data_IF_668400454240
#
_entry.id   IF_668400454240
#
_cell.length_a   1.000
_cell.length_b   1.000
_cell.length_c   1.000
_cell.angle_alpha   90.00
_cell.angle_beta   90.00
_cell.angle_gamma   90.00
#
_symmetry.space_group_name_H-M   'P 1'
#
loop_
_entity.id
_entity.type
_entity.pdbx_description
1 polymer ?
#
# COMPACT_ATOMS: atom_id res chain seq x y z
N UNK A 1 -8.97 -11.93 -15.64
CA UNK A 1 -8.66 -11.77 -13.38
C UNK A 1 -10.84 -11.97 -12.83
N UNK A 2 -9.71 -13.01 -11.90
CA UNK A 2 -11.22 -13.40 -11.05
C UNK A 2 -10.88 -12.87 -9.71
N UNK A 3 -12.49 -12.47 -9.40
CA UNK A 3 -12.35 -11.88 -7.94
C UNK A 3 -12.35 -13.03 -7.20
N UNK A 4 -12.16 -13.21 -5.89
CA UNK A 4 -12.24 -13.69 -5.03
C UNK A 4 -12.56 -13.37 -3.74
N UNK A 5 -12.06 -12.31 -3.12
CA UNK A 5 -13.20 -11.89 -1.72
C UNK A 5 -12.31 -10.45 -1.50
N UNK A 6 -13.42 -9.68 -1.02
CA UNK A 6 -12.77 -8.28 -0.34
C UNK A 6 -11.96 -8.44 0.95
N UNK A 7 -11.13 -7.93 1.25
CA UNK A 7 -10.36 -8.27 2.17
C UNK A 7 -10.66 -6.83 3.33
N UNK A 8 -11.78 -6.82 3.97
CA UNK A 8 -12.65 -5.80 4.95
C UNK A 8 -11.53 -5.03 6.03
N UNK A 9 -9.95 -5.71 6.08
CA UNK A 9 -8.97 -4.03 6.86
C UNK A 9 -8.95 -3.63 5.87
N UNK A 10 -8.83 -2.23 6.21
CA UNK A 10 -8.94 -0.93 5.87
C UNK A 10 -9.54 -0.27 5.18
N UNK A 11 -9.59 1.53 5.05
CA UNK A 11 -9.93 2.22 4.77
C UNK A 11 -10.37 2.38 3.26
N UNK A 12 -9.79 1.50 2.38
CA UNK A 12 -9.63 1.26 1.19
C UNK A 12 -10.46 0.06 0.36
N UNK A 13 -10.96 -1.19 1.13
CA UNK A 13 -11.59 -2.10 0.83
C UNK A 13 -10.55 -2.67 -0.46
N UNK A 14 -9.59 -2.96 -0.18
CA UNK A 14 -8.96 -4.09 -1.21
C UNK A 14 -9.21 -5.35 -1.33
N UNK A 15 -9.48 -5.98 -2.63
CA UNK A 15 -9.21 -7.20 -2.70
C UNK A 15 -8.29 -8.15 -3.30
N UNK A 16 -8.59 -9.80 -3.07
CA UNK A 16 -7.99 -10.93 -3.61
C UNK A 16 -8.20 -11.00 -4.89
N UNK A 17 -7.58 -10.92 -5.70
CA UNK A 17 -7.84 -11.80 -7.17
C UNK A 17 -6.77 -12.17 -7.44
N UNK A 18 -7.55 -13.07 -8.72
CA UNK A 18 -6.46 -14.32 -9.68
C UNK A 18 -6.67 -14.00 -10.90
N UNK A 19 -5.30 -13.53 -11.05
CA UNK A 19 -5.18 -12.89 -12.86
C UNK A 19 -4.94 -14.44 -13.74
N UNK A 20 -5.00 -13.54 -14.64
CA UNK A 20 -4.69 -14.69 -15.98
C UNK A 20 -3.72 -15.50 -16.14
N UNK A 21 -2.61 -14.54 -15.29
CA UNK A 21 -1.30 -15.59 -15.36
C UNK A 21 -1.27 -16.65 -13.97
N UNK A 22 -2.88 -16.74 -13.24
CA UNK A 22 -2.72 -17.83 -12.63
C UNK A 22 -2.39 -17.43 -11.16
N UNK A 23 -1.54 -15.76 -10.80
CA UNK A 23 -1.20 -15.58 -9.88
C UNK A 23 -2.16 -14.93 -8.92
N UNK A 24 -2.20 -14.68 -7.87
CA UNK A 24 -3.19 -13.93 -6.63
C UNK A 24 -2.43 -12.93 -6.46
N UNK A 25 -3.32 -11.57 -6.70
CA UNK A 25 -3.31 -10.24 -6.13
C UNK A 25 -4.21 -9.70 -5.57
N UNK A 26 -3.21 -8.63 -4.54
CA UNK A 26 -4.71 -7.54 -3.68
C UNK A 26 -4.49 -6.63 -4.49
N UNK A 27 -5.94 -6.50 -5.09
CA UNK A 27 -6.30 -5.15 -5.67
C UNK A 27 -6.47 -3.97 -4.94
N UNK A 28 -6.12 -2.86 -5.46
CA UNK A 28 -6.40 -1.73 -4.88
C UNK A 28 -6.83 -1.04 -6.07
N UNK A 29 -7.94 -0.33 -5.53
CA UNK A 29 -9.29 0.21 -6.66
C UNK A 29 -9.13 1.54 -6.99
N UNK A 30 -9.57 2.18 -8.31
CA UNK A 30 -8.86 3.54 -8.61
C UNK A 30 -10.56 4.44 -8.10
N UNK A 31 -11.64 3.00 -7.70
CA UNK A 31 -13.05 4.27 -7.51
C UNK A 31 -13.20 4.11 -5.89
N UNK A 32 -11.95 4.03 -5.24
CA UNK A 32 -12.03 3.82 -4.02
C UNK A 32 -12.59 5.41 -3.35
N UNK A 33 -12.53 5.51 -1.93
CA UNK A 33 -12.75 7.07 -1.91
C UNK A 33 -11.23 7.93 -1.64
N UNK A 34 -10.28 7.41 -1.57
CA UNK A 34 -8.90 8.38 -2.15
C UNK A 34 -8.68 8.18 -3.46
N UNK A 35 -9.31 7.77 -4.89
CA UNK A 35 -9.05 8.29 -5.60
C UNK A 35 -8.04 7.51 -6.38
N UNK A 36 -7.41 8.24 -7.60
CA UNK A 36 -6.35 7.59 -8.11
C UNK A 36 -5.15 8.21 -7.49
N UNK A 37 -4.80 9.26 -6.91
CA UNK A 37 -3.84 9.91 -6.60
C UNK A 37 -3.27 9.03 -5.51
N UNK A 38 -3.63 8.04 -4.91
CA UNK A 38 -3.06 7.60 -3.37
C UNK A 38 -3.05 5.76 -4.31
N UNK A 39 -3.18 5.46 -5.37
CA UNK A 39 -2.72 4.33 -6.60
C UNK A 39 -1.16 4.75 -7.22
N UNK A 40 -0.99 6.38 -7.52
CA UNK A 40 0.14 6.79 -8.11
C UNK A 40 0.72 7.06 -7.03
N UNK A 41 0.39 7.23 -5.64
CA UNK A 41 1.29 7.02 -4.64
C UNK A 41 2.03 5.68 -4.49
N UNK A 42 0.75 4.85 -4.08
CA UNK A 42 1.52 3.60 -3.96
C UNK A 42 2.65 2.88 -5.09
N UNK A 43 1.73 3.30 -6.49
CA UNK A 43 2.73 3.12 -7.50
C UNK A 43 4.49 3.68 -7.12
N UNK A 44 4.91 4.68 -7.17
CA UNK A 44 5.85 5.37 -6.74
C UNK A 44 6.48 4.79 -5.45
N UNK A 45 5.32 5.02 -4.62
CA UNK A 45 6.12 4.66 -3.07
C UNK A 45 6.95 2.76 -3.29
N UNK A 46 6.69 2.45 -3.95
CA UNK A 46 6.67 0.90 -4.03
C UNK A 46 7.92 0.86 -4.52
N UNK A 47 7.90 1.60 -6.03
CA UNK A 47 9.12 1.62 -6.86
C UNK A 47 9.94 2.10 -6.42
N UNK A 48 10.18 3.14 -5.49
CA UNK A 48 11.69 3.67 -4.67
C UNK A 48 11.63 3.02 -3.50
N UNK A 49 10.88 2.36 -3.18
CA UNK A 49 11.32 1.41 -2.08
C UNK A 49 12.16 -0.03 -2.61
N UNK A 50 11.70 -0.64 -3.70
CA UNK A 50 12.18 -1.78 -4.58
C UNK A 50 13.73 -1.13 -5.23
N UNK A 51 14.35 0.09 -5.20
CA UNK A 51 14.98 0.80 -6.20
C UNK A 51 15.85 0.34 -5.01
N UNK A 52 15.31 1.13 -3.83
CA UNK A 52 16.79 1.15 -2.78
C UNK A 52 17.13 -0.13 -2.05
N UNK A 53 16.13 -1.17 -2.75
CA UNK A 53 16.52 -2.51 -2.29
C UNK A 53 16.33 -3.52 -0.91
N UNK A 54 14.68 -2.68 -0.95
CA UNK A 54 13.94 -2.67 0.50
C UNK A 54 12.81 -3.79 -0.32
N UNK A 55 12.55 -4.80 0.67
CA UNK A 55 11.24 -5.66 0.14
C UNK A 55 9.76 -4.87 -0.35
N UNK A 56 9.63 -5.44 -1.30
CA UNK A 56 7.99 -4.82 -1.21
C UNK A 56 7.14 -5.70 -2.03
N UNK A 57 6.39 -6.46 -2.64
CA UNK A 57 5.80 -6.82 -3.40
C UNK A 57 5.32 -6.41 -5.05
N UNK A 58 5.92 -7.19 -5.92
CA UNK A 58 5.79 -7.25 -6.92
C UNK A 58 4.77 -5.67 -7.28
N UNK A 59 4.21 -5.16 -7.88
CA UNK A 59 3.41 -4.37 -8.50
C UNK A 59 2.99 -4.31 -9.81
N UNK A 60 2.03 -4.77 -10.11
CA UNK A 60 1.28 -4.69 -11.39
C UNK A 60 -0.19 -3.78 -11.81
N UNK A 61 0.12 -3.36 -13.06
CA UNK A 61 -1.03 -2.78 -13.18
C UNK A 61 -2.51 -4.23 -13.61
N UNK A 62 -3.58 -3.69 -12.95
CA UNK A 62 -4.57 -4.75 -13.38
C UNK A 62 -5.94 -4.04 -13.83
N UNK A 63 -6.03 -4.51 -15.24
CA UNK A 63 -7.07 -4.37 -16.17
C UNK A 63 -8.61 -4.69 -15.81
N UNK A 64 -9.27 -4.25 -14.89
CA UNK A 64 -10.76 -4.69 -14.77
C UNK A 64 -11.94 -4.54 -15.83
N UNK A 65 -12.78 -5.94 -16.57
CA UNK A 65 -13.08 -5.78 -17.26
C UNK A 65 -15.02 -5.86 -16.57
N UNK A 66 -15.75 -5.43 -17.10
CA UNK A 66 -17.41 -5.24 -17.22
C UNK A 66 -18.08 -5.99 -16.31
N UNK A 67 -17.40 -7.29 -16.58
CA UNK A 67 -17.86 -8.89 -15.59
C UNK A 67 -17.26 -9.29 -13.82
N UNK A 68 -16.28 -8.15 -13.92
CA UNK A 68 -15.63 -8.01 -12.54
C UNK A 68 -16.40 -7.77 -11.33
N UNK A 69 -16.62 -8.49 -10.37
CA UNK A 69 -17.59 -8.39 -9.41
C UNK A 69 -18.94 -8.92 -9.07
N UNK A 70 -19.18 -9.35 -10.53
CA UNK A 70 -20.94 -9.38 -11.22
C UNK A 70 -21.76 -10.37 -9.96
N UNK A 71 -20.81 -11.55 -9.58
CA UNK A 71 -21.41 -12.27 -8.02
C UNK A 71 -21.18 -11.84 -7.17
N UNK A 72 -20.81 -10.54 -6.55
CA UNK A 72 -20.85 -9.56 -5.39
C UNK A 72 -22.04 -9.60 -4.91
N UNK A 73 -22.29 -9.98 -3.67
CA UNK A 73 -23.53 -9.68 -2.89
C UNK A 73 -23.55 -8.32 -2.05
N UNK A 74 -22.51 -7.72 -1.83
CA UNK A 74 -22.68 -6.41 -0.82
C UNK A 74 -22.65 -5.71 -2.40
N UNK A 75 -23.77 -4.49 -1.64
CA UNK A 75 -23.99 -3.46 -2.81
C UNK A 75 -22.82 -2.36 -2.89
N UNK A 76 -21.80 -1.67 -2.08
CA UNK A 76 -20.98 -1.32 -1.28
C UNK A 76 -19.84 -1.85 -2.27
N UNK A 77 -19.59 -2.73 -2.07
CA UNK A 77 -18.23 -3.68 -2.78
C UNK A 77 -18.87 -3.45 -4.21
N UNK A 78 -19.71 -3.48 -4.51
CA UNK A 78 -20.47 -3.50 -6.26
C UNK A 78 -20.04 -2.18 -6.61
N UNK A 79 -20.65 -1.29 -6.00
CA UNK A 79 -20.69 0.29 -6.27
C UNK A 79 -18.89 0.45 -6.75
N UNK A 80 -18.06 0.38 -5.78
CA UNK A 80 -17.08 0.05 -5.55
C UNK A 80 -16.46 -0.84 -7.34
N UNK A 81 -16.37 -1.25 -7.32
CA UNK A 81 -16.00 -2.03 -8.67
C UNK A 81 -16.40 -1.65 -9.81
N UNK A 82 -17.81 -1.02 -9.96
CA UNK A 82 -18.65 -0.40 -11.33
C UNK A 82 -17.41 0.85 -11.47
N UNK A 83 -16.90 1.53 -10.02
CA UNK A 83 -16.27 2.95 -10.33
C UNK A 83 -14.56 2.45 -10.43
N UNK A 84 -14.49 1.23 -10.87
CA UNK A 84 -13.15 0.61 -10.83
C UNK A 84 -12.61 -0.01 -12.06
N UNK A 85 -13.96 0.23 -12.64
CA UNK A 85 -13.11 -0.39 -14.54
C UNK A 85 -12.32 -0.10 -14.90
N UNK A 86 -11.77 -1.15 -15.78
CA UNK A 86 -10.42 -0.52 -16.35
C UNK A 86 -9.00 -0.28 -15.43
N UNK A 87 -8.08 0.30 -15.42
CA UNK A 87 -6.56 -0.02 -14.78
C UNK A 87 -6.59 0.43 -13.31
N UNK A 88 -6.45 -0.46 -12.74
CA UNK A 88 -6.12 -0.39 -11.31
C UNK A 88 -4.36 -0.84 -10.69
N UNK A 89 -4.29 -1.21 -9.74
CA UNK A 89 -3.02 -1.56 -9.22
C UNK A 89 -3.00 -2.78 -8.27
N UNK A 90 -3.00 -3.78 -8.71
CA UNK A 90 -2.43 -5.02 -8.06
C UNK A 90 -0.93 -5.13 -7.41
N UNK A 91 -0.64 -5.70 -6.25
CA UNK A 91 0.05 -6.04 -5.84
C UNK A 91 0.02 -7.37 -5.28
N UNK A 92 1.32 -8.63 -5.42
CA UNK A 92 1.61 -9.65 -5.24
C UNK A 92 0.98 -10.17 -3.77
N UNK A 93 0.08 -11.23 -4.06
CA UNK A 93 0.24 -11.87 -2.70
C UNK A 93 0.83 -12.44 -2.07
N UNK A 94 1.25 -12.06 -0.90
CA UNK A 94 2.55 -13.11 -0.38
C UNK A 94 1.70 -14.20 0.73
N UNK A 95 1.34 -15.47 0.29
CA UNK A 95 0.42 -16.32 0.88
C UNK A 95 1.45 -16.45 2.13
N UNK A 96 0.27 -16.62 3.22
CA UNK A 96 0.89 -16.77 4.44
C UNK A 96 1.96 -15.98 5.21
N UNK A 97 1.72 -14.91 4.15
CA UNK A 97 2.74 -13.66 5.36
C UNK A 97 2.09 -13.20 6.52
N UNK A 98 2.19 -12.51 7.81
CA UNK A 98 1.58 -12.52 8.44
C UNK A 98 1.60 -10.66 9.26
N UNK A 99 1.17 -9.79 9.78
CA UNK A 99 1.31 -8.49 10.33
C UNK A 99 2.83 -8.43 11.03
N UNK A 100 3.23 -7.25 10.05
CA UNK A 100 4.44 -6.70 11.51
C UNK A 100 3.92 -6.89 12.78
N UNK A 101 4.72 -7.12 13.60
CA UNK A 101 4.04 -6.70 15.29
C UNK A 101 5.30 -5.90 16.09
N UNK A 102 5.64 -5.00 16.22
CA UNK A 102 6.82 -4.25 16.64
C UNK A 102 6.96 -4.26 18.32
N UNK A 103 5.93 -5.41 18.98
CA UNK A 103 6.25 -5.34 20.42
C UNK A 103 6.99 -6.73 20.40
N UNK A 104 6.79 -7.93 19.35
CA UNK A 104 7.23 -9.09 19.50
C UNK A 104 8.33 -9.36 18.46
N UNK A 105 8.70 -8.13 17.36
CA UNK A 105 9.96 -8.52 16.36
C UNK A 105 10.73 -7.08 16.40
N UNK A 106 11.64 -7.57 16.23
CA UNK A 106 12.82 -6.24 16.42
C UNK A 106 13.28 -6.42 15.73
N UNK A 107 13.57 -5.20 14.34
CA UNK A 107 14.41 -4.91 13.59
C UNK A 107 15.59 -4.54 13.47
N UNK A 108 16.92 -5.15 12.84
CA UNK A 108 18.21 -4.51 12.23
C UNK A 108 17.69 -2.92 12.13
N UNK A 109 18.70 -2.40 12.96
CA UNK A 109 18.92 -0.76 13.05
C UNK A 109 19.22 -0.18 11.51
N UNK A 110 20.01 -0.97 11.07
CA UNK A 110 20.17 -0.36 9.25
C UNK A 110 19.41 -0.19 8.77
N UNK A 111 18.34 -1.58 8.89
CA UNK A 111 16.85 -1.85 7.95
C UNK A 111 16.25 -0.86 8.43
N UNK A 112 16.09 -0.33 9.40
CA UNK A 112 15.06 0.39 10.51
C UNK A 112 14.96 1.69 9.73
N UNK A 113 16.34 2.35 10.13
CA UNK A 113 16.89 3.56 9.27
C UNK A 113 17.06 3.71 8.06
N UNK A 114 17.13 2.86 7.23
CA UNK A 114 16.70 2.95 5.84
C UNK A 114 14.87 2.87 5.58
N UNK A 115 14.33 2.57 6.52
CA UNK A 115 12.96 2.22 6.16
C UNK A 115 12.33 3.67 6.77
N UNK A 116 12.83 4.13 7.46
CA UNK A 116 12.06 5.95 8.34
C UNK A 116 13.34 6.53 7.19
N UNK A 117 14.19 6.44 6.52
CA UNK A 117 14.75 7.53 6.01
C UNK A 117 13.75 7.48 4.52
N UNK A 118 13.48 6.79 3.88
CA UNK A 118 12.21 5.80 3.22
C UNK A 118 11.36 6.74 3.41
N UNK A 119 10.74 6.57 4.56
CA UNK A 119 9.01 7.23 4.23
C UNK A 119 9.19 8.77 4.99
N UNK A 120 10.39 8.97 5.18
CA UNK A 120 10.71 10.77 5.85
C UNK A 120 10.88 10.86 3.97
N UNK A 121 11.36 10.51 3.42
CA UNK A 121 11.82 11.43 1.91
C UNK A 121 10.16 11.39 1.27
N UNK A 122 9.69 10.44 1.23
CA UNK A 122 8.54 9.84 0.65
C UNK A 122 7.16 10.15 1.34
N UNK A 123 7.32 11.23 2.80
CA UNK A 123 5.97 11.95 3.06
C UNK A 123 4.99 11.30 3.96
N UNK A 124 5.27 9.66 4.06
CA UNK A 124 4.14 8.90 4.64
C UNK A 124 4.33 9.04 5.51
N UNK A 125 2.71 9.03 6.08
CA UNK A 125 2.15 9.36 6.97
C UNK A 125 1.40 8.73 7.79
N UNK A 126 1.46 7.55 7.39
CA UNK A 126 0.46 5.94 7.83
C UNK A 126 1.35 5.12 8.46
N UNK A 127 2.53 4.82 8.17
CA UNK A 127 3.34 3.66 8.64
C UNK A 127 3.98 4.04 10.65
N UNK A 128 2.60 3.43 11.14
CA UNK A 128 2.66 4.21 12.12
C UNK A 128 2.84 2.66 13.37
N UNK A 129 2.81 2.57 14.57
CA UNK A 129 2.45 1.95 15.25
C UNK A 129 1.04 1.45 15.83
N UNK A 130 0.13 1.76 15.42
CA UNK A 130 -1.56 1.22 14.90
C UNK A 130 -1.60 0.72 13.37
N UNK A 131 -0.64 0.94 12.52
CA UNK A 131 -1.00 0.73 11.14
C UNK A 131 0.20 0.28 10.82
N UNK A 132 0.74 -0.38 10.71
CA UNK A 132 2.36 -1.00 10.59
C UNK A 132 2.53 -0.73 8.86
N UNK A 133 1.98 -1.09 8.64
CA UNK A 133 1.71 -1.48 6.87
C UNK A 133 2.90 -2.02 6.28
N UNK A 134 3.18 -3.02 7.18
CA UNK A 134 4.71 -4.13 7.09
C UNK A 134 3.96 -5.86 7.17
N UNK A 135 4.36 -6.60 6.10
CA UNK A 135 4.17 -7.89 6.74
C UNK A 135 5.70 -8.89 7.22
N UNK A 136 5.51 -9.91 7.78
CA UNK A 136 6.55 -10.76 7.99
C UNK A 136 6.19 -12.19 7.35
N UNK A 137 7.16 -12.09 5.77
CA UNK A 137 6.84 -13.26 5.07
C UNK A 137 8.55 -14.31 4.73
N UNK A 138 8.16 -15.29 5.58
CA UNK A 138 9.72 -16.09 5.23
C UNK A 138 10.88 -15.29 6.23
N UNK A 139 9.93 -14.60 7.18
CA UNK A 139 11.10 -14.44 8.39
C UNK A 139 11.76 -13.31 7.72
N UNK A 140 11.41 -12.74 6.81
CA UNK A 140 11.76 -11.44 6.17
C UNK A 140 10.63 -10.26 6.53
N UNK A 141 11.30 -9.02 6.08
CA UNK A 141 10.33 -7.85 6.64
C UNK A 141 9.88 -7.04 5.43
N UNK A 142 8.67 -7.08 4.69
CA UNK A 142 8.42 -6.63 3.43
C UNK A 142 7.30 -5.68 3.97
N UNK A 143 7.37 -4.21 3.37
CA UNK A 143 6.71 -3.16 3.25
C UNK A 143 5.50 -3.14 2.17
N UNK A 144 3.99 -3.03 2.62
CA UNK A 144 3.59 -2.56 1.90
C UNK A 144 2.23 -1.31 2.06
N UNK A 145 1.27 -0.92 1.52
CA UNK A 145 0.80 0.62 1.88
C UNK A 145 1.55 1.72 1.61
N UNK A 146 1.74 1.93 0.64
CA UNK A 146 2.13 3.31 0.36
C UNK A 146 1.78 4.53 -0.10
N UNK A 147 0.42 4.13 -0.05
CA UNK A 147 -0.76 4.93 -0.85
C UNK A 147 -1.00 6.38 -0.07
N UNK A 148 -0.52 6.09 1.12
CA UNK A 148 0.09 7.40 1.69
C UNK A 148 1.02 8.35 2.16
N UNK A 149 1.84 7.90 1.05
CA UNK A 149 2.92 8.90 0.54
C UNK A 149 2.76 9.59 -0.03
N UNK A 150 3.70 10.86 -0.35
CA UNK A 150 3.37 12.37 -1.36
C UNK A 150 2.41 13.31 -1.10
N UNK A 151 2.12 12.45 0.61
CA UNK A 151 0.73 13.29 1.47
C UNK A 151 0.37 15.03 0.53
N UNK A 152 1.29 15.99 0.15
CA UNK A 152 1.04 16.74 0.01
C UNK A 152 0.20 17.32 -1.80
N UNK A 153 0.10 15.99 -2.31
CA UNK A 153 -0.74 16.51 -3.46
C UNK A 153 -2.12 16.25 -3.13
N UNK A 154 -2.84 15.69 -2.10
CA UNK A 154 -4.13 16.02 -1.74
C UNK A 154 -4.33 17.47 -1.92
N UNK A 155 -3.59 18.27 -1.62
CA UNK A 155 -4.34 19.67 -1.86
C UNK A 155 -3.41 20.61 -2.99
N UNK A 156 -2.34 20.45 -3.35
CA UNK A 156 -1.22 21.60 -4.06
C UNK A 156 -0.74 22.64 -3.29
N UNK A 157 -1.48 22.81 -2.32
CA UNK A 157 -1.92 24.28 -1.66
C UNK A 157 -0.04 23.98 -0.76
N UNK A 158 0.56 24.93 -1.03
CA UNK A 158 1.59 25.04 -0.54
C UNK A 158 2.78 24.09 -0.59
N UNK A 159 2.63 23.22 -1.55
CA UNK A 159 3.17 22.04 -2.11
C UNK A 159 4.69 22.11 -1.64
N UNK A 160 5.36 23.80 -2.48
CA UNK A 160 6.87 23.64 -2.45
C UNK A 160 7.43 23.43 -0.75
N UNK A 161 6.66 24.61 -0.16
CA UNK A 161 7.30 24.55 0.92
C UNK A 161 7.13 23.06 2.19
N UNK A 162 6.15 22.22 1.64
CA UNK A 162 6.47 20.89 2.03
C UNK A 162 7.12 20.24 1.63
N UNK A 163 7.17 20.23 0.12
CA UNK A 163 8.41 19.82 -0.10
C UNK A 163 10.24 19.56 0.12
N UNK A 164 9.98 21.10 0.78
CA UNK A 164 11.56 21.31 0.98
C UNK A 164 11.44 21.60 2.99
N UNK A 165 10.36 21.25 3.12
CA UNK A 165 10.28 21.55 4.89
C UNK A 165 10.78 20.10 5.86
N UNK A 166 11.00 20.04 7.05
CA UNK A 166 10.63 18.88 7.70
C UNK A 166 9.69 18.21 7.71
N UNK A 167 9.63 16.88 7.49
CA UNK A 167 8.57 15.86 7.79
C UNK A 167 8.19 15.76 9.49
N UNK A 168 7.81 16.57 10.11
CA UNK A 168 7.55 16.58 11.56
C UNK A 168 7.09 15.22 11.76
N UNK A 169 6.14 14.43 10.89
CA UNK A 169 5.24 13.46 11.30
C UNK A 169 6.07 12.09 11.13
N UNK A 170 7.04 11.93 11.22
CA UNK A 170 8.46 11.24 10.94
C UNK A 170 8.71 10.62 12.80
N UNK A 171 8.15 11.31 13.54
CA UNK A 171 8.48 10.90 14.97
C UNK A 171 7.51 9.94 15.60
N UNK A 172 6.20 9.66 14.55
CA UNK A 172 5.12 8.90 14.94
C UNK A 172 5.55 7.31 14.11
N UNK A 173 6.73 7.24 13.27
CA UNK A 173 6.81 6.06 12.78
C UNK A 173 6.93 4.67 13.35
N UNK A 174 6.78 3.98 13.29
CA UNK A 174 6.90 2.24 14.04
C UNK A 174 8.21 2.16 14.50
N UNK A 175 9.26 2.37 13.32
CA UNK A 175 10.66 1.62 13.43
C UNK A 175 11.80 2.70 14.03
N UNK A 176 11.16 4.37 14.08
CA UNK A 176 11.61 5.01 14.77
C UNK A 176 12.89 4.49 16.18
N UNK A 177 12.20 4.12 17.07
CA UNK A 177 12.50 3.89 18.11
C UNK A 177 14.06 2.49 17.95
N UNK A 178 14.31 2.25 16.77
CA UNK A 178 15.13 0.72 16.15
C UNK A 178 15.97 1.19 15.15
N UNK A 179 15.91 2.72 15.04
CA UNK A 179 16.41 3.04 13.67
C UNK A 179 17.69 3.64 14.36
#
# INVERSE_FOLDING_TARGET
TRYITPLREGGSLPALAEADDGIKYVLKFIGNGHGPKALIAELIGGEVARALGLRMPALVFAELDEGFGRTEGDEEIQELLQKSKGLNLGLHYLSGAITFDPVVTTVDADLASRIVWLDAFLTNIDRTARNTNMLMWHKELWLIDHGSCLYFHHSWTNWEKHAKGPFELIKDHVLLPQA
#
